data_IF_894243130962
#
_entry.id   IF_894243130962
#
_cell.length_a   1.000
_cell.length_b   1.000
_cell.length_c   1.000
_cell.angle_alpha   90.00
_cell.angle_beta   90.00
_cell.angle_gamma   90.00
#
_symmetry.space_group_name_H-M   'P 1'
#
loop_
_entity.id
_entity.type
_entity.pdbx_description
1 polymer ?
#
# COMPACT_ATOMS: atom_id res chain seq x y z
N UNK A 1 -2.17 -13.16 -64.02
CA UNK A 1 -1.81 -12.05 -63.31
C UNK A 1 -3.04 -11.23 -62.80
N UNK A 2 -3.41 -11.51 -61.30
CA UNK A 2 -4.59 -9.98 -60.80
C UNK A 2 -4.62 -10.83 -59.72
N UNK A 3 -4.23 -9.94 -59.36
CA UNK A 3 -4.21 -10.15 -56.94
C UNK A 3 -5.46 -9.29 -56.55
N UNK A 4 -5.89 -10.21 -55.68
CA UNK A 4 -7.11 -9.10 -55.38
C UNK A 4 -7.04 -8.74 -53.63
N UNK A 5 -6.65 -7.40 -53.84
CA UNK A 5 -6.96 -6.56 -52.50
C UNK A 5 -7.17 -7.46 -51.26
N UNK A 6 -6.93 -7.13 -50.09
CA UNK A 6 -6.97 -7.08 -48.97
C UNK A 6 -7.33 -5.79 -48.35
N UNK A 7 -8.19 -5.36 -47.84
CA UNK A 7 -8.03 -3.95 -47.31
C UNK A 7 -6.80 -3.76 -45.96
N UNK A 8 -6.47 -2.53 -45.59
CA UNK A 8 -5.69 -2.66 -44.19
C UNK A 8 -6.40 -2.47 -43.11
N UNK A 9 -6.18 -3.21 -42.14
CA UNK A 9 -6.46 -2.99 -40.94
C UNK A 9 -6.17 -2.04 -40.21
N UNK A 10 -6.21 -0.94 -39.77
CA UNK A 10 -5.24 0.54 -38.79
C UNK A 10 -5.00 -0.03 -38.02
N UNK A 11 -3.68 -0.05 -37.01
CA UNK A 11 -3.59 -0.08 -36.18
C UNK A 11 -4.34 0.59 -34.41
N UNK A 12 -5.07 1.72 -35.11
CA UNK A 12 -5.54 2.27 -34.00
C UNK A 12 -6.45 2.02 -33.37
N UNK A 13 -8.03 0.50 -33.79
CA UNK A 13 -8.63 -0.02 -33.58
C UNK A 13 -8.46 -0.43 -32.10
N UNK A 14 -7.31 -0.71 -32.15
CA UNK A 14 -6.85 -1.59 -30.81
C UNK A 14 -6.82 -0.94 -29.56
N UNK A 15 -6.74 0.16 -29.81
CA UNK A 15 -6.14 1.38 -28.45
C UNK A 15 -7.60 2.21 -27.76
N UNK A 16 -8.98 1.74 -28.15
CA UNK A 16 -10.09 2.41 -27.64
C UNK A 16 -10.93 1.19 -27.44
N UNK A 17 -10.62 0.36 -26.52
CA UNK A 17 -11.53 -0.91 -26.17
C UNK A 17 -11.56 -0.30 -24.28
N UNK A 18 -12.68 -0.10 -23.62
CA UNK A 18 -12.66 0.57 -22.56
C UNK A 18 -12.03 -1.07 -21.70
N UNK A 19 -12.07 -0.57 -20.57
CA UNK A 19 -11.59 -2.26 -19.49
C UNK A 19 -13.50 -2.53 -19.35
N UNK A 20 -14.63 -1.73 -19.39
CA UNK A 20 -16.04 -2.20 -19.40
C UNK A 20 -15.76 -3.09 -20.81
N UNK A 21 -16.00 -2.80 -21.87
CA UNK A 21 -15.61 -3.50 -23.26
C UNK A 21 -15.55 -5.18 -23.62
N UNK A 22 -14.25 -5.03 -22.62
CA UNK A 22 -13.46 -6.38 -22.56
C UNK A 22 -13.91 -7.29 -21.30
N UNK A 23 -14.64 -6.94 -20.21
CA UNK A 23 -15.26 -7.38 -19.46
C UNK A 23 -16.57 -7.67 -20.35
N UNK A 24 -17.15 -7.48 -21.12
CA UNK A 24 -18.63 -7.60 -21.43
C UNK A 24 -18.53 -9.03 -22.31
N UNK A 25 -17.05 -8.94 -23.38
CA UNK A 25 -17.02 -9.90 -24.39
C UNK A 25 -16.82 -11.14 -23.30
N UNK A 26 -16.04 -11.41 -22.42
CA UNK A 26 -15.61 -12.50 -21.42
C UNK A 26 -17.30 -12.79 -21.27
N UNK A 27 -17.63 -12.11 -20.17
CA UNK A 27 -19.05 -12.57 -19.48
C UNK A 27 -20.34 -13.26 -20.85
N UNK A 28 -19.73 -12.60 -22.06
CA UNK A 28 -20.79 -13.14 -23.21
C UNK A 28 -20.22 -14.89 -23.23
N UNK A 29 -19.12 -14.99 -22.92
CA UNK A 29 -18.35 -16.12 -23.58
C UNK A 29 -19.01 -17.34 -22.79
N UNK A 30 -19.79 -17.08 -21.52
CA UNK A 30 -19.88 -17.67 -20.44
C UNK A 30 -21.66 -17.89 -20.85
N UNK A 31 -22.33 -18.07 -21.28
CA UNK A 31 -23.53 -18.67 -21.94
C UNK A 31 -24.71 -17.96 -21.29
N UNK A 32 -25.56 -16.89 -21.26
CA UNK A 32 -26.84 -16.62 -20.92
C UNK A 32 -27.40 -18.02 -21.20
N UNK A 33 -27.44 -18.73 -20.73
CA UNK A 33 -28.98 -19.88 -20.55
C UNK A 33 -29.68 -19.79 -19.25
N UNK A 34 -30.74 -18.61 -19.12
CA UNK A 34 -31.95 -18.81 -18.10
C UNK A 34 -32.37 -20.11 -17.64
N UNK A 35 -32.20 -21.75 -17.05
CA UNK A 35 -32.97 -22.40 -16.80
C UNK A 35 -34.37 -22.75 -16.96
N UNK A 36 -34.60 -23.72 -17.77
CA UNK A 36 -36.41 -23.30 -18.10
C UNK A 36 -36.97 -24.31 -16.89
N UNK A 37 -38.26 -23.28 -16.23
CA UNK A 37 -39.03 -24.05 -15.21
C UNK A 37 -39.93 -24.80 -15.75
N UNK A 38 -39.60 -26.58 -14.66
CA UNK A 38 -40.46 -27.38 -14.65
C UNK A 38 -40.15 -28.00 -13.64
N UNK A 39 -41.80 -27.80 -12.90
CA UNK A 39 -42.24 -28.84 -12.06
C UNK A 39 -42.30 -30.00 -11.96
N UNK A 40 -41.88 -30.74 -10.57
CA UNK A 40 -41.79 -32.10 -10.38
C UNK A 40 -42.30 -31.96 -8.82
N UNK A 41 -43.54 -31.99 -8.52
CA UNK A 41 -44.05 -32.71 -7.16
C UNK A 41 -42.97 -33.36 -6.37
N UNK A 42 -42.08 -33.08 -5.32
CA UNK A 42 -42.07 -34.16 -3.94
C UNK A 42 -42.65 -33.00 -3.00
N UNK A 43 -43.69 -33.93 -2.28
CA UNK A 43 -44.21 -33.97 -0.86
C UNK A 43 -43.95 -32.59 0.04
N UNK A 44 -44.75 -31.84 0.92
CA UNK A 44 -44.85 -30.94 1.59
C UNK A 44 -44.32 -31.78 2.67
N UNK A 45 -43.01 -31.20 3.44
CA UNK A 45 -43.11 -30.41 4.85
C UNK A 45 -42.75 -29.47 5.02
N UNK A 46 -43.52 -28.76 5.38
CA UNK A 46 -43.57 -26.84 5.32
C UNK A 46 -42.73 -26.58 6.35
N UNK A 47 -41.55 -26.68 6.60
CA UNK A 47 -40.54 -25.54 7.54
C UNK A 47 -40.67 -24.34 6.71
N UNK A 48 -41.37 -23.74 7.71
CA UNK A 48 -41.44 -21.85 7.80
C UNK A 48 -40.76 -21.59 8.51
N UNK A 49 -39.28 -21.00 7.46
CA UNK A 49 -38.63 -19.85 7.80
C UNK A 49 -39.41 -18.65 7.96
N UNK A 50 -39.50 -18.60 9.17
CA UNK A 50 -40.15 -16.78 9.24
C UNK A 50 -38.61 -16.27 9.28
N UNK A 51 -38.61 -15.50 7.97
CA UNK A 51 -38.14 -14.07 8.45
C UNK A 51 -37.94 -13.39 9.37
N UNK A 52 -37.60 -13.42 10.56
CA UNK A 52 -37.61 -12.15 11.50
C UNK A 52 -36.69 -11.24 10.68
N UNK A 53 -37.02 -10.23 11.09
CA UNK A 53 -36.51 -9.15 10.64
C UNK A 53 -36.12 -8.97 11.56
N UNK A 54 -34.32 -9.54 11.82
CA UNK A 54 -33.51 -8.93 12.99
C UNK A 54 -32.87 -8.32 12.66
N UNK A 55 -33.01 -6.56 13.14
CA UNK A 55 -32.86 -5.35 12.86
C UNK A 55 -31.57 -5.59 14.59
N UNK A 56 -30.55 -5.97 13.96
CA UNK A 56 -29.53 -6.48 15.63
C UNK A 56 -28.29 -6.14 15.14
N UNK A 57 -27.94 -4.96 15.24
CA UNK A 57 -26.83 -4.58 15.91
C UNK A 57 -25.84 -5.29 16.55
N UNK A 58 -25.51 -6.52 15.81
CA UNK A 58 -23.92 -7.13 16.60
C UNK A 58 -22.67 -6.23 16.31
N UNK A 59 -22.65 -5.35 17.26
CA UNK A 59 -21.16 -5.14 17.59
C UNK A 59 -20.74 -6.49 18.13
N UNK A 60 -19.92 -7.31 17.55
CA UNK A 60 -19.05 -7.62 18.18
C UNK A 60 -18.18 -7.19 18.80
N UNK A 61 -17.88 -6.70 19.74
CA UNK A 61 -17.04 -6.45 20.88
C UNK A 61 -15.11 -6.77 20.23
N UNK A 62 -15.22 -7.08 19.78
CA UNK A 62 -13.16 -7.28 18.93
C UNK A 62 -13.03 -6.26 18.43
N UNK A 63 -12.62 -5.02 18.99
CA UNK A 63 -11.57 -4.01 18.14
C UNK A 63 -10.94 -4.22 17.06
N UNK A 64 -10.65 -4.66 16.07
CA UNK A 64 -9.77 -5.21 15.37
C UNK A 64 -8.30 -4.26 14.94
N UNK A 65 -7.52 -4.19 15.62
CA UNK A 65 -6.26 -3.04 15.81
C UNK A 65 -5.74 -3.49 14.15
N UNK A 66 -5.59 -4.89 13.67
CA UNK A 66 -4.69 -5.12 12.46
C UNK A 66 -5.09 -4.24 11.13
N UNK A 67 -6.34 -3.72 11.05
CA UNK A 67 -6.84 -2.91 10.14
C UNK A 67 -6.26 -1.67 9.47
N UNK A 68 -5.84 -1.30 11.34
CA UNK A 68 -5.02 0.25 11.25
C UNK A 68 -3.88 0.15 11.23
N UNK A 69 -2.92 -0.90 11.05
CA UNK A 69 -1.61 -1.46 11.16
C UNK A 69 -0.35 -0.68 10.19
N UNK A 70 -0.88 -1.30 9.28
CA UNK A 70 -0.70 -0.90 7.44
C UNK A 70 -0.62 0.82 7.59
N UNK A 71 -1.10 1.69 7.39
CA UNK A 71 -1.14 2.61 7.34
C UNK A 71 -0.57 3.58 8.51
N UNK A 72 -0.80 3.07 9.65
CA UNK A 72 0.12 3.73 10.89
C UNK A 72 1.32 3.46 10.91
N UNK A 73 1.45 2.26 10.60
CA UNK A 73 3.15 1.60 10.46
C UNK A 73 3.96 2.70 8.93
N UNK A 74 2.86 3.04 8.11
CA UNK A 74 3.86 4.01 6.60
C UNK A 74 3.71 5.27 7.46
N UNK A 75 2.97 5.78 8.25
CA UNK A 75 2.71 7.23 8.88
C UNK A 75 4.10 7.72 9.92
N UNK A 76 4.11 6.49 10.73
CA UNK A 76 5.03 6.75 11.75
C UNK A 76 6.61 6.39 11.40
N UNK A 77 6.50 5.55 10.48
CA UNK A 77 7.77 5.24 9.65
C UNK A 77 8.57 6.72 8.56
N UNK A 78 7.40 7.07 7.83
CA UNK A 78 7.79 8.56 7.67
C UNK A 78 8.22 9.85 8.55
N UNK A 79 6.96 9.87 8.85
CA UNK A 79 7.53 11.18 10.27
C UNK A 79 8.95 10.46 11.01
N UNK A 80 9.44 9.60 11.34
CA UNK A 80 10.39 9.16 12.13
C UNK A 80 11.35 9.64 11.00
N UNK A 81 11.58 9.14 9.80
CA UNK A 81 12.40 9.16 8.68
C UNK A 81 12.85 10.60 8.29
N UNK A 82 11.86 11.31 8.80
CA UNK A 82 11.99 13.22 8.59
C UNK A 82 12.66 13.66 9.53
N UNK A 83 12.11 13.55 10.83
CA UNK A 83 13.30 13.46 12.46
C UNK A 83 14.55 13.12 12.33
N UNK A 84 14.80 11.57 11.70
CA UNK A 84 15.96 11.50 11.95
C UNK A 84 16.77 12.02 10.96
N UNK A 85 16.47 11.84 10.23
CA UNK A 85 17.64 12.23 8.56
C UNK A 85 17.55 13.84 8.75
N UNK A 86 16.69 15.00 9.08
CA UNK A 86 17.08 16.33 9.13
C UNK A 86 17.67 16.76 10.86
N UNK A 87 17.21 16.13 11.65
CA UNK A 87 18.10 16.41 12.51
C UNK A 87 19.49 16.12 12.78
N UNK A 88 19.81 14.79 11.89
CA UNK A 88 20.88 14.48 11.84
C UNK A 88 21.88 15.12 10.73
N UNK A 89 21.35 15.70 9.67
CA UNK A 89 21.64 17.10 8.95
C UNK A 89 22.14 18.02 9.73
N UNK A 90 21.52 18.43 10.55
CA UNK A 90 21.50 20.49 11.44
C UNK A 90 22.48 19.55 12.41
N UNK A 91 22.74 18.56 12.81
CA UNK A 91 23.39 18.46 14.24
C UNK A 91 24.47 18.14 13.49
N UNK A 92 24.91 17.55 12.19
CA UNK A 92 26.40 16.86 11.38
C UNK A 92 26.79 18.39 11.67
N UNK A 93 26.18 19.41 10.33
CA UNK A 93 26.28 20.56 9.25
C UNK A 93 26.67 21.39 10.93
N UNK A 94 25.45 21.74 11.56
CA UNK A 94 26.44 22.43 13.25
C UNK A 94 27.64 22.05 13.63
N UNK A 95 28.30 20.97 13.44
CA UNK A 95 29.90 20.26 13.89
C UNK A 95 30.91 20.93 13.32
N UNK A 96 30.51 21.30 12.20
CA UNK A 96 31.30 22.29 11.17
C UNK A 96 31.12 23.55 10.95
N UNK A 97 29.40 24.58 10.80
CA UNK A 97 29.52 25.48 10.71
C UNK A 97 28.19 25.97 11.52
N UNK A 98 27.96 26.82 12.37
CA UNK A 98 26.82 26.97 13.10
C UNK A 98 26.20 27.70 12.32
N UNK A 99 26.40 28.51 11.00
CA UNK A 99 25.50 29.17 9.97
C UNK A 99 24.40 28.50 9.45
N UNK A 100 25.02 27.51 9.40
CA UNK A 100 24.47 26.35 7.66
C UNK A 100 23.29 25.68 8.62
N UNK A 101 23.03 26.07 9.63
CA UNK A 101 22.29 24.40 10.50
C UNK A 101 21.16 24.86 10.02
N UNK A 102 20.26 26.09 10.16
CA UNK A 102 19.48 26.07 9.62
C UNK A 102 18.73 25.91 8.01
N UNK A 103 20.02 26.46 7.34
CA UNK A 103 19.73 26.18 5.57
C UNK A 103 19.56 24.32 5.32
N UNK A 104 20.90 23.51 6.27
CA UNK A 104 21.14 22.14 6.06
C UNK A 104 19.28 21.61 6.48
N UNK A 105 19.28 21.93 7.84
CA UNK A 105 17.93 21.70 7.99
C UNK A 105 16.70 21.92 6.88
N UNK A 106 16.64 22.66 6.27
CA UNK A 106 15.39 23.52 5.23
C UNK A 106 15.74 22.54 4.01
N UNK A 107 17.04 22.44 3.76
CA UNK A 107 17.69 21.33 2.18
C UNK A 107 16.95 20.29 2.62
N UNK A 108 17.31 19.53 4.11
CA UNK A 108 17.32 18.56 4.47
C UNK A 108 15.65 18.25 4.37
N UNK A 109 14.73 18.95 4.64
CA UNK A 109 13.41 18.95 4.72
C UNK A 109 13.06 19.08 3.66
N UNK A 110 13.05 19.92 2.41
CA UNK A 110 12.75 19.60 1.08
C UNK A 110 13.23 18.53 0.57
N UNK A 111 14.35 18.58 0.59
CA UNK A 111 14.93 16.86 -0.49
C UNK A 111 14.47 15.82 0.32
N UNK A 112 14.44 15.44 1.21
CA UNK A 112 13.90 14.41 2.02
C UNK A 112 12.34 14.07 1.17
N UNK A 113 11.84 15.56 1.71
CA UNK A 113 10.28 15.15 1.52
C UNK A 113 9.88 14.61 0.15
N UNK A 114 10.24 15.64 -0.84
CA UNK A 114 10.59 15.20 -2.57
C UNK A 114 11.00 14.11 -2.55
N UNK A 115 12.12 13.53 -2.16
CA UNK A 115 12.25 11.90 -2.14
C UNK A 115 11.36 11.01 -2.00
N UNK A 116 11.01 11.06 -0.69
CA UNK A 116 10.20 10.11 -0.39
C UNK A 116 8.79 10.31 -1.35
N UNK A 117 8.14 11.71 -1.43
CA UNK A 117 7.06 11.90 -2.85
C UNK A 117 7.24 10.78 -3.96
N UNK A 118 8.54 10.77 -4.12
CA UNK A 118 8.46 10.12 -5.56
C UNK A 118 9.10 9.13 -5.97
N UNK A 119 9.54 8.59 -4.39
CA UNK A 119 9.89 7.32 -4.23
C UNK A 119 8.63 6.29 -3.76
N UNK A 120 7.87 7.16 -3.31
CA UNK A 120 6.48 6.34 -2.99
C UNK A 120 5.63 5.89 -4.51
N UNK A 121 6.05 7.18 -4.81
CA UNK A 121 5.20 7.44 -6.26
C UNK A 121 5.51 6.21 -6.81
N UNK A 122 6.41 6.44 -7.34
CA UNK A 122 7.09 5.00 -8.31
C UNK A 122 7.20 4.15 -7.95
N UNK A 123 7.25 3.37 -5.99
CA UNK A 123 7.07 2.17 -6.27
C UNK A 123 5.20 1.71 -6.30
N UNK A 124 4.21 2.26 -6.01
CA UNK A 124 3.29 2.42 -5.59
C UNK A 124 2.64 2.73 -7.24
N UNK A 125 3.41 2.66 -8.08
CA UNK A 125 2.97 3.17 -9.68
C UNK A 125 3.45 1.47 -10.13
N UNK A 126 4.99 1.25 -9.86
CA UNK A 126 5.37 -0.26 -10.03
C UNK A 126 4.34 -1.21 -9.51
N UNK A 127 4.04 -1.26 -8.58
CA UNK A 127 2.61 -2.25 -7.95
C UNK A 127 1.68 -2.14 -8.37
N UNK A 128 1.08 -1.06 -9.10
CA UNK A 128 -0.47 -1.17 -9.71
C UNK A 128 0.45 -1.64 -11.59
N UNK A 129 1.23 -1.46 -12.12
CA UNK A 129 1.49 -1.54 -13.59
C UNK A 129 1.45 -3.45 -13.29
N UNK A 130 2.14 -3.74 -12.50
CA UNK A 130 2.40 -5.44 -11.93
C UNK A 130 0.71 -5.91 -11.71
N UNK A 131 0.01 -5.36 -11.15
CA UNK A 131 -1.35 -5.65 -10.91
C UNK A 131 -2.24 -5.65 -12.15
N UNK A 132 -2.02 -4.95 -12.82
CA UNK A 132 -2.75 -4.40 -14.23
C UNK A 132 -2.36 -5.66 -15.34
N UNK A 133 -0.85 -5.70 -15.43
CA UNK A 133 0.09 -6.85 -15.53
C UNK A 133 -0.98 -8.25 -15.90
N UNK A 134 -1.12 -8.73 -14.56
CA UNK A 134 -1.13 -9.57 -14.23
C UNK A 134 -2.66 -9.74 -14.29
N UNK A 135 -3.73 -9.18 -14.17
CA UNK A 135 -5.07 -9.02 -14.44
C UNK A 135 -5.54 -8.95 -16.37
N UNK A 136 -4.11 -8.67 -17.17
CA UNK A 136 -4.57 -8.75 -18.20
C UNK A 136 -4.18 -10.15 -18.84
N UNK A 137 -3.09 -10.76 -17.97
CA UNK A 137 -2.93 -12.39 -18.07
C UNK A 137 -3.67 -12.57 -18.09
N UNK A 138 -4.53 -12.65 -16.85
CA UNK A 138 -5.76 -13.22 -16.57
C UNK A 138 -6.98 -13.47 -17.44
N UNK A 139 -7.52 -12.48 -18.32
CA UNK A 139 -7.93 -11.92 -19.57
C UNK A 139 -7.34 -12.47 -20.67
N UNK A 140 -5.84 -12.93 -21.13
CA UNK A 140 -5.93 -13.59 -22.01
C UNK A 140 -5.77 -14.72 -21.72
N UNK A 141 -5.61 -15.56 -20.23
CA UNK A 141 -6.23 -16.91 -20.60
C UNK A 141 -7.45 -17.43 -20.91
N UNK A 142 -8.59 -16.36 -20.33
CA UNK A 142 -9.86 -16.85 -20.58
C UNK A 142 -10.34 -16.64 -22.53
N UNK A 143 -9.54 -16.54 -22.51
CA UNK A 143 -9.39 -16.01 -24.29
C UNK A 143 -8.95 -17.34 -24.92
N UNK A 144 -8.13 -17.77 -24.28
CA UNK A 144 -7.76 -19.18 -24.93
C UNK A 144 -8.96 -20.37 -25.47
N UNK A 145 -9.89 -20.22 -25.21
CA UNK A 145 -10.85 -21.19 -25.44
C UNK A 145 -11.56 -21.72 -24.32
N UNK A 146 -12.45 -22.86 -24.34
CA UNK A 146 -13.33 -23.27 -23.49
C UNK A 146 -12.47 -24.30 -22.80
N UNK A 147 -11.42 -25.03 -23.48
CA UNK A 147 -10.58 -25.82 -22.32
C UNK A 147 -9.69 -25.24 -21.58
N UNK A 148 -9.42 -24.07 -21.61
CA UNK A 148 -8.65 -23.12 -20.97
C UNK A 148 -9.47 -22.70 -19.75
N UNK A 149 -10.72 -22.71 -20.19
CA UNK A 149 -11.82 -22.01 -19.03
C UNK A 149 -12.10 -22.89 -17.83
N UNK A 150 -12.29 -24.27 -18.48
CA UNK A 150 -12.31 -25.55 -17.27
C UNK A 150 -11.16 -25.40 -16.53
N UNK A 151 -9.76 -25.46 -16.99
CA UNK A 151 -8.50 -25.73 -16.30
C UNK A 151 -8.79 -23.99 -14.96
N UNK A 152 -8.74 -23.11 -15.65
CA UNK A 152 -8.94 -21.78 -14.49
C UNK A 152 -10.10 -22.33 -13.54
N UNK A 153 -10.73 -22.42 -13.93
CA UNK A 153 -11.92 -22.94 -12.55
C UNK A 153 -11.89 -24.14 -11.44
N UNK A 154 -10.75 -24.80 -12.14
CA UNK A 154 -10.16 -26.10 -11.35
C UNK A 154 -9.41 -25.75 -10.41
N UNK A 155 -8.39 -24.80 -10.85
CA UNK A 155 -7.21 -23.69 -10.48
C UNK A 155 -7.81 -22.95 -9.15
N UNK A 156 -8.74 -22.36 -9.08
CA UNK A 156 -10.01 -21.75 -8.40
C UNK A 156 -10.70 -22.57 -7.47
N UNK A 157 -11.29 -23.48 -8.01
CA UNK A 157 -11.89 -24.65 -7.18
C UNK A 157 -10.20 -25.02 -6.27
N UNK A 158 -9.49 -25.54 -6.37
CA UNK A 158 -8.32 -26.06 -5.66
C UNK A 158 -7.66 -25.33 -4.69
N UNK A 159 -7.64 -23.85 -4.61
CA UNK A 159 -7.88 -23.23 -3.75
C UNK A 159 -8.52 -22.59 -2.82
N UNK A 160 -9.72 -22.82 -3.40
CA UNK A 160 -11.04 -23.44 -2.25
C UNK A 160 -10.71 -24.56 -1.30
N UNK A 161 -10.43 -25.14 -2.14
CA UNK A 161 -10.07 -26.89 -1.74
C UNK A 161 -8.74 -26.43 -0.44
N UNK A 162 -7.54 -25.98 -0.96
CA UNK A 162 -6.87 -25.57 0.38
C UNK A 162 -7.34 -24.80 1.61
N UNK A 163 -8.31 -23.82 1.24
CA UNK A 163 -8.81 -22.99 2.20
C UNK A 163 -10.27 -23.90 2.94
N UNK A 164 -10.12 -25.23 2.98
CA UNK A 164 -11.17 -26.31 3.79
C UNK A 164 -12.16 -26.80 2.98
N UNK A 165 -12.71 -26.19 1.80
CA UNK A 165 -14.30 -26.91 1.32
C UNK A 165 -13.91 -28.46 0.60
N UNK A 166 -14.95 -28.84 0.85
CA UNK A 166 -14.73 -30.05 -0.25
C UNK A 166 -14.71 -29.75 -1.71
N UNK A 167 -14.23 -30.77 -2.35
CA UNK A 167 -13.43 -30.28 -4.30
C UNK A 167 -14.99 -30.37 -4.64
N UNK A 168 -16.28 -30.91 -4.27
CA UNK A 168 -17.83 -30.51 -4.70
C UNK A 168 -18.14 -28.63 -5.11
N UNK A 169 -17.72 -28.73 -3.42
CA UNK A 169 -18.15 -27.33 -2.97
C UNK A 169 -17.10 -26.43 -3.30
N UNK A 170 -16.53 -26.65 -3.68
CA UNK A 170 -15.35 -25.52 -3.98
C UNK A 170 -15.54 -25.18 -5.84
N UNK A 171 -15.64 -26.37 -6.67
CA UNK A 171 -16.27 -25.87 -7.72
C UNK A 171 -17.26 -25.22 -7.91
N UNK A 172 -18.46 -25.84 -7.15
CA UNK A 172 -19.49 -25.20 -6.95
C UNK A 172 -19.60 -23.45 -6.82
N UNK A 173 -18.74 -23.28 -5.60
CA UNK A 173 -18.57 -21.92 -5.28
C UNK A 173 -17.44 -21.41 -6.77
N UNK A 174 -16.49 -21.87 -7.44
CA UNK A 174 -15.57 -21.36 -8.08
C UNK A 174 -16.41 -20.95 -9.84
N UNK A 175 -17.36 -21.90 -10.20
CA UNK A 175 -18.33 -21.47 -11.02
C UNK A 175 -19.42 -20.37 -10.53
N UNK A 176 -20.02 -20.19 -10.01
CA UNK A 176 -20.97 -19.54 -9.17
C UNK A 176 -20.46 -17.94 -9.09
N UNK A 177 -19.19 -18.01 -8.70
CA UNK A 177 -18.49 -16.44 -8.86
C UNK A 177 -17.92 -16.05 -9.99
N UNK A 178 -17.60 -17.01 -10.97
CA UNK A 178 -16.93 -16.72 -12.17
C UNK A 178 -17.96 -16.68 -13.21
N UNK A 179 -19.63 -16.85 -13.19
CA UNK A 179 -20.42 -16.48 -13.58
C UNK A 179 -20.63 -14.80 -13.65
N UNK A 180 -20.60 -14.23 -12.33
CA UNK A 180 -20.52 -12.88 -12.48
C UNK A 180 -19.36 -12.14 -13.07
N UNK A 181 -18.29 -12.73 -12.99
CA UNK A 181 -16.84 -11.72 -13.61
C UNK A 181 -15.72 -12.58 -13.29
N UNK A 182 -15.60 -13.74 -14.17
CA UNK A 182 -14.25 -14.70 -13.74
C UNK A 182 -13.02 -14.01 -13.62
N UNK A 183 -13.04 -12.87 -14.66
CA UNK A 183 -11.47 -12.39 -14.46
C UNK A 183 -11.20 -11.80 -12.67
N UNK A 184 -12.54 -11.12 -11.87
CA UNK A 184 -12.76 -10.56 -10.72
C UNK A 184 -12.28 -11.76 -9.81
N UNK A 185 -13.01 -13.10 -9.96
CA UNK A 185 -13.26 -14.16 -9.30
C UNK A 185 -11.52 -14.90 -9.74
N UNK A 186 -11.10 -14.47 -10.16
CA UNK A 186 -9.82 -15.22 -10.47
C UNK A 186 -8.59 -13.82 -9.78
N UNK A 187 -8.57 -13.22 -10.37
CA UNK A 187 -7.92 -11.96 -9.33
C UNK A 187 -7.91 -11.62 -7.73
N UNK A 188 -9.04 -11.53 -7.20
CA UNK A 188 -9.43 -11.69 -6.27
C UNK A 188 -9.02 -12.44 -5.15
N UNK A 189 -9.45 -13.95 -5.71
CA UNK A 189 -8.93 -15.23 -4.81
C UNK A 189 -7.86 -16.18 -5.16
N UNK A 190 -7.14 -16.03 -6.34
CA UNK A 190 -5.65 -16.59 -6.74
C UNK A 190 -4.78 -15.14 -6.62
N UNK A 191 -5.14 -14.00 -7.14
CA UNK A 191 -3.90 -13.48 -7.08
C UNK A 191 -3.68 -12.30 -5.21
N UNK A 192 -5.15 -12.15 -5.04
CA UNK A 192 -5.62 -11.06 -3.94
C UNK A 192 -5.15 -9.96 -4.75
N UNK A 193 -5.73 -9.11 -5.76
CA UNK A 193 -5.68 -8.04 -6.29
C UNK A 193 -7.22 -7.93 -6.09
N UNK A 194 -7.58 -7.01 -5.44
CA UNK A 194 -9.06 -6.18 -5.50
C UNK A 194 -9.14 -5.17 -6.79
N UNK A 195 -9.67 -5.70 -8.16
CA UNK A 195 -9.48 -4.62 -9.21
C UNK A 195 -10.45 -3.43 -9.02
N UNK A 196 -10.85 -3.07 -7.39
CA UNK A 196 -12.04 -1.95 -7.15
C UNK A 196 -11.25 -1.02 -6.25
N UNK A 197 -10.08 -1.53 -5.83
CA UNK A 197 -9.11 -1.02 -4.43
C UNK A 197 -7.71 -1.22 -4.92
N UNK A 198 -7.57 -0.76 -6.11
CA UNK A 198 -6.03 -0.75 -6.80
C UNK A 198 -5.28 0.62 -5.91
N UNK A 199 -3.97 0.57 -5.91
CA UNK A 199 -3.58 1.24 -5.34
C UNK A 199 -3.46 2.89 -6.27
N UNK A 200 -3.62 3.92 -4.87
CA UNK A 200 -3.58 5.27 -5.26
C UNK A 200 -1.95 5.95 -5.36
N UNK A 201 -1.07 5.65 -5.96
CA UNK A 201 0.28 6.38 -6.35
C UNK A 201 0.51 7.70 -5.81
N UNK A 202 -0.68 8.91 -5.90
CA UNK A 202 -0.68 9.86 -5.83
C UNK A 202 -0.51 10.51 -4.70
N UNK A 203 -1.98 9.45 -3.68
CA UNK A 203 -2.26 9.49 -2.07
C UNK A 203 -1.42 9.06 -1.64
N UNK A 204 -0.64 8.12 -1.95
CA UNK A 204 0.39 7.27 -1.12
C UNK A 204 1.42 8.38 -0.86
N UNK A 205 2.25 9.20 -1.57
CA UNK A 205 3.34 9.96 -2.25
C UNK A 205 2.94 11.28 -1.44
N UNK A 206 1.74 11.79 -1.39
CA UNK A 206 1.44 13.03 -0.43
C UNK A 206 1.29 12.28 0.94
N UNK A 207 0.70 11.75 1.02
CA UNK A 207 0.95 10.79 2.60
C UNK A 207 2.22 11.00 3.34
N UNK A 208 2.80 10.42 2.71
CA UNK A 208 4.58 10.06 2.81
C UNK A 208 5.23 11.23 2.90
N UNK A 209 4.99 12.14 1.86
CA UNK A 209 5.74 13.27 2.03
C UNK A 209 5.32 14.04 3.14
N UNK A 210 3.48 14.51 3.53
CA UNK A 210 3.04 14.94 4.59
C UNK A 210 3.83 14.43 6.10
N UNK A 211 3.70 12.66 6.23
CA UNK A 211 4.73 12.44 7.19
C UNK A 211 6.24 12.98 7.36
N UNK A 212 6.84 12.48 6.42
CA UNK A 212 8.11 13.43 6.29
C UNK A 212 8.45 14.51 7.21
N UNK A 213 7.20 15.58 6.54
CA UNK A 213 7.31 16.91 6.62
C UNK A 213 6.79 17.08 8.29
N UNK A 214 5.46 16.53 8.55
CA UNK A 214 5.92 16.45 10.33
C UNK A 214 6.76 16.23 11.20
N UNK A 215 7.19 14.83 10.80
CA UNK A 215 8.78 14.74 11.67
C UNK A 215 9.92 15.82 11.52
N UNK A 216 10.36 16.37 10.40
CA UNK A 216 11.22 17.16 9.62
C UNK A 216 11.21 18.67 10.08
N UNK A 217 9.96 19.18 10.23
CA UNK A 217 9.37 20.31 10.94
C UNK A 217 10.09 20.65 12.32
N UNK A 218 10.22 19.66 13.18
CA UNK A 218 10.26 19.55 14.80
C UNK A 218 11.72 20.24 15.15
N UNK A 219 12.88 19.02 14.76
CA UNK A 219 13.81 19.91 14.24
C UNK A 219 14.28 21.10 13.98
N UNK A 220 13.76 21.40 13.22
CA UNK A 220 13.89 22.79 11.99
C UNK A 220 13.43 23.46 13.21
N UNK A 221 12.16 23.86 13.76
CA UNK A 221 11.62 24.82 14.33
C UNK A 221 12.89 25.44 15.87
N UNK A 222 13.16 23.90 16.37
CA UNK A 222 13.55 23.93 17.53
C UNK A 222 14.84 24.36 17.54
N UNK A 223 15.63 24.86 16.44
CA UNK A 223 16.79 25.19 16.09
C UNK A 223 16.69 26.91 15.86
N UNK A 224 15.40 27.15 15.08
CA UNK A 224 15.22 28.45 14.20
C UNK A 224 15.80 29.75 14.84
N UNK A 225 14.92 29.64 16.25
CA UNK A 225 14.72 31.04 17.09
C UNK A 225 16.19 31.36 17.83
N UNK A 226 17.23 30.65 17.73
CA UNK A 226 18.59 30.33 18.84
C UNK A 226 19.67 30.78 18.25
N UNK A 227 20.20 32.15 18.93
CA UNK A 227 21.65 32.39 18.10
C UNK A 227 22.70 32.04 18.81
N UNK A 228 22.80 31.67 19.49
CA UNK A 228 23.60 30.85 20.86
C UNK A 228 24.48 29.89 20.21
N UNK A 229 25.61 29.42 19.74
CA UNK A 229 25.27 27.91 19.03
C UNK A 229 25.37 26.83 19.86
N UNK A 230 25.95 26.72 20.97
CA UNK A 230 26.15 25.68 21.66
C UNK A 230 24.57 25.87 22.09
N UNK A 231 24.16 26.79 22.82
CA UNK A 231 22.45 26.36 23.45
C UNK A 231 21.54 26.32 21.98
N UNK A 232 21.67 26.15 20.55
CA UNK A 232 21.39 25.82 19.55
C UNK A 232 21.20 24.28 19.25
N UNK A 233 22.00 24.27 19.28
CA UNK A 233 22.59 22.40 19.72
C UNK A 233 21.66 21.55 20.43
N UNK A 234 21.92 22.03 21.79
CA UNK A 234 21.83 21.79 22.78
C UNK A 234 20.14 21.41 22.95
N UNK A 235 19.41 22.66 22.46
CA UNK A 235 17.86 22.46 22.67
C UNK A 235 17.18 21.33 21.14
N UNK A 236 17.95 21.44 20.31
CA UNK A 236 18.06 21.04 19.00
C UNK A 236 18.01 19.31 19.42
N UNK A 237 19.13 19.00 20.29
CA UNK A 237 19.25 17.58 20.38
C UNK A 237 18.28 17.13 21.85
N UNK A 238 17.86 17.67 22.19
CA UNK A 238 16.67 17.82 23.57
C UNK A 238 15.52 17.47 23.15
N UNK A 239 14.80 18.22 21.97
CA UNK A 239 13.78 18.17 21.45
C UNK A 239 13.77 17.28 20.96
N UNK A 240 14.56 16.92 19.73
CA UNK A 240 14.45 15.65 19.55
C UNK A 240 14.67 14.60 19.38
N UNK A 241 15.31 14.49 20.95
CA UNK A 241 15.37 13.19 21.86
C UNK A 241 13.83 13.17 22.86
N UNK A 242 13.28 14.32 22.73
CA UNK A 242 12.07 13.84 23.37
C UNK A 242 10.86 13.52 22.50
N UNK A 243 11.29 14.01 20.79
CA UNK A 243 10.40 13.92 19.78
C UNK A 243 10.51 12.24 19.55
N UNK A 244 11.76 11.48 19.70
CA UNK A 244 12.09 10.16 19.73
C UNK A 244 11.17 9.45 20.45
N UNK A 245 11.41 9.82 21.89
CA UNK A 245 10.50 9.17 22.58
C UNK A 245 9.06 9.11 22.52
N UNK A 246 9.00 10.72 22.24
CA UNK A 246 7.12 10.58 21.99
C UNK A 246 6.53 9.79 20.88
N UNK A 247 7.53 9.55 19.10
CA UNK A 247 7.25 8.75 18.17
C UNK A 247 7.01 7.26 18.66
N UNK A 248 8.35 7.13 19.43
CA UNK A 248 8.43 5.81 19.65
C UNK A 248 7.21 5.36 20.55
N UNK A 249 7.20 5.70 21.91
CA UNK A 249 5.90 5.59 22.70
C UNK A 249 4.33 5.58 21.71
N UNK A 250 4.15 6.51 21.06
CA UNK A 250 3.20 6.45 20.49
C UNK A 250 2.53 5.71 19.14
N UNK A 251 3.87 4.72 18.68
CA UNK A 251 4.04 4.16 17.77
C UNK A 251 3.37 2.58 18.69
N UNK A 252 3.97 2.81 19.48
CA UNK A 252 3.83 1.15 20.65
C UNK A 252 2.60 1.35 21.04
N UNK A 253 1.77 2.27 22.03
CA UNK A 253 0.41 2.96 21.78
C UNK A 253 -0.12 2.35 20.69
N UNK A 254 -0.33 2.87 19.63
CA UNK A 254 -1.38 2.87 18.91
C UNK A 254 -1.34 1.04 18.19
N UNK A 255 0.50 0.35 18.21
CA UNK A 255 0.38 -0.78 17.68
C UNK A 255 -0.07 -2.14 18.78
N UNK A 256 -0.18 -1.71 19.96
CA UNK A 256 -0.83 -2.96 20.78
C UNK A 256 0.54 -3.28 21.59
N UNK A 257 1.62 -2.40 21.39
CA UNK A 257 3.39 -3.22 21.86
C UNK A 257 3.39 -2.33 22.94
N UNK A 258 5.20 -2.91 24.08
CA UNK A 258 5.40 -2.11 24.81
C UNK A 258 5.83 -1.29 24.86
N UNK A 259 5.67 0.55 25.44
CA UNK A 259 5.84 1.81 24.94
C UNK A 259 7.60 1.87 25.17
N UNK A 260 8.16 1.55 26.44
CA UNK A 260 9.29 1.72 26.75
C UNK A 260 10.61 0.72 25.94
N UNK A 261 10.07 -0.52 25.29
CA UNK A 261 10.97 -0.61 24.27
C UNK A 261 10.77 -0.08 22.79
N UNK A 262 9.94 0.56 22.96
CA UNK A 262 9.92 1.17 21.37
C UNK A 262 10.37 2.27 21.37
N UNK A 263 10.18 2.99 22.35
CA UNK A 263 10.94 4.27 22.67
C UNK A 263 12.46 4.84 22.65
N UNK A 264 13.00 3.35 23.64
CA UNK A 264 14.17 2.91 23.53
C UNK A 264 15.01 2.55 22.38
N UNK A 265 14.17 1.62 21.32
CA UNK A 265 14.58 1.56 19.83
C UNK A 265 14.58 2.85 19.45
N UNK A 266 13.26 3.46 19.04
CA UNK A 266 13.57 5.21 18.43
C UNK A 266 14.93 5.94 18.84
N UNK A 267 14.39 6.66 20.13
CA UNK A 267 16.11 7.08 20.52
C UNK A 267 17.59 6.26 20.40
N UNK A 268 17.33 5.10 20.50
CA UNK A 268 19.08 4.50 20.30
C UNK A 268 19.24 4.83 18.65
N UNK A 269 18.45 4.68 18.17
CA UNK A 269 18.36 5.05 16.51
C UNK A 269 18.58 5.72 16.15
N UNK A 270 17.97 6.92 16.52
CA UNK A 270 17.76 8.32 15.87
C UNK A 270 19.52 8.41 16.75
N UNK A 271 19.67 9.09 18.09
CA UNK A 271 20.78 9.01 18.48
C UNK A 271 22.25 8.40 17.15
N UNK A 272 22.43 7.55 16.96
CA UNK A 272 23.13 6.91 16.24
C UNK A 272 23.48 7.20 15.43
N UNK A 273 22.29 7.60 14.09
CA UNK A 273 22.01 8.08 12.95
C UNK A 273 22.89 9.57 12.92
N UNK A 274 22.69 10.39 14.25
CA UNK A 274 22.75 11.57 14.72
C UNK A 274 24.58 11.65 14.92
N UNK A 275 24.71 10.92 16.04
CA UNK A 275 26.17 10.76 15.93
C UNK A 275 26.95 10.01 14.87
N UNK A 276 26.68 9.39 14.01
CA UNK A 276 27.61 9.44 12.93
C UNK A 276 27.25 10.32 11.83
N UNK A 277 26.47 10.62 11.49
CA UNK A 277 26.92 12.04 10.55
C UNK A 277 27.37 13.54 11.32
N UNK A 278 27.40 13.48 12.66
CA UNK A 278 28.00 14.22 13.40
C UNK A 278 29.53 13.94 13.27
N UNK A 279 30.01 12.73 13.74
CA UNK A 279 31.15 11.83 13.59
C UNK A 279 31.81 12.90 12.05
N UNK A 280 31.40 12.10 11.08
CA UNK A 280 31.99 11.82 9.73
C UNK A 280 32.00 13.61 9.36
N UNK A 281 30.88 14.29 9.29
CA UNK A 281 30.90 15.63 9.01
C UNK A 281 32.37 16.57 9.91
N UNK A 282 32.06 16.55 11.34
CA UNK A 282 33.66 16.98 11.86
C UNK A 282 34.45 16.51 11.40
N UNK A 283 35.08 15.27 10.86
CA UNK A 283 36.35 14.65 10.35
C UNK A 283 36.42 15.48 9.15
N UNK A 284 35.92 15.59 8.17
CA UNK A 284 35.85 15.94 6.69
C UNK A 284 36.01 17.43 6.98
N UNK A 285 35.28 18.26 8.43
CA UNK A 285 35.68 19.63 8.07
C UNK A 285 37.03 20.14 8.83
N UNK A 286 37.65 18.95 9.61
CA UNK A 286 39.08 18.85 10.48
C UNK A 286 40.16 19.08 9.14
N UNK A 287 39.60 17.97 7.86
CA UNK A 287 40.19 17.69 6.60
C UNK A 287 40.13 18.48 5.80
N UNK A 288 39.42 19.12 5.38
CA UNK A 288 39.33 20.42 4.68
C UNK A 288 40.16 21.41 4.88
N UNK A 289 40.38 21.50 6.11
CA UNK A 289 41.23 22.91 6.47
C UNK A 289 42.56 22.53 6.83
N UNK A 290 43.18 21.52 6.57
CA UNK A 290 44.70 21.54 6.24
C UNK A 290 45.08 21.52 5.01
#
# INVERSE_FOLDING_TARGET
MTAGNLPPTDPEDRANKTPQDSNQAVSSMYGTSSPPRENALLTNEAVSVRVSESNGDHQCGHVHLSHRAPWLRAALLGANDGLVSVASLMVGVGAIDSSQIIISGLAGLVGGACSMAIGEYISVYGQRDIEEADVQKERDEFLKGPEAIERELEELAQIYVSRGLSHRLAREVAEELSRVDPVRAHARDELGIDMDDLSNPLQAALASAGAFIVGAIIPLLSAAFIKNHVAQLVVLLLVTTLTFIGFGMLGAWLGGANKIRAAARCTAGGWLAMGITYGILRLFGTAGMA
#
